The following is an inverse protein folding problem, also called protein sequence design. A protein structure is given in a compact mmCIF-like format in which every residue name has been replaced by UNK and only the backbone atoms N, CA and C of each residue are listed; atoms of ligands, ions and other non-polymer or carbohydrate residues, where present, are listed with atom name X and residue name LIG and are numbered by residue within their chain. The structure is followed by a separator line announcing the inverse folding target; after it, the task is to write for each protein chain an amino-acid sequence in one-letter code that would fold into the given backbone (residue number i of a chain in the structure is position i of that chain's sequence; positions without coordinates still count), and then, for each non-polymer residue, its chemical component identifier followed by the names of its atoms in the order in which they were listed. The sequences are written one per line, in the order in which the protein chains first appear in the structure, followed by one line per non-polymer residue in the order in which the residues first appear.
data_IF_524044576954
#
_entry.id   IF_524044576954
#
_cell.length_a   1.000
_cell.length_b   1.000
_cell.length_c   1.000
_cell.angle_alpha   90.00
_cell.angle_beta   90.00
_cell.angle_gamma   90.00
#
_symmetry.space_group_name_H-M   'P 1'
#
loop_
_entity.id
_entity.type
_entity.pdbx_description
1 polymer ?
#
# COMPACT_ATOMS: atom_id res chain seq x y z
N UNK A 1 -7.38 -0.64 -3.02
CA UNK A 1 -7.54 0.54 -2.39
C UNK A 1 -9.29 0.79 -2.26
N UNK A 2 -9.92 1.72 -1.78
CA UNK A 2 -10.97 2.83 -2.34
C UNK A 2 -10.27 4.36 -1.89
N UNK A 3 -10.41 4.98 -3.20
CA UNK A 3 -10.06 6.61 -3.06
C UNK A 3 -11.75 7.24 -2.57
N UNK A 4 -11.25 7.67 -1.24
CA UNK A 4 -12.58 8.31 -0.65
C UNK A 4 -12.16 9.52 -0.79
N UNK A 5 -13.01 10.45 -1.01
CA UNK A 5 -12.93 11.57 -0.30
C UNK A 5 -13.31 12.50 1.19
N UNK A 6 -12.82 12.95 1.72
CA UNK A 6 -13.77 13.27 3.09
C UNK A 6 -13.75 14.66 3.03
N UNK A 7 -14.97 15.05 3.67
CA UNK A 7 -15.54 15.84 3.89
C UNK A 7 -14.69 17.19 4.28
N UNK A 8 -13.91 17.14 5.52
CA UNK A 8 -13.23 17.69 6.30
C UNK A 8 -11.75 18.77 4.91
N UNK A 9 -11.93 18.00 4.08
CA UNK A 9 -11.15 18.83 2.67
C UNK A 9 -11.60 19.32 1.72
N UNK A 10 -12.69 19.52 1.89
CA UNK A 10 -13.68 20.83 0.98
C UNK A 10 -13.34 21.99 1.54
N UNK A 11 -12.44 22.37 2.76
CA UNK A 11 -12.44 23.94 2.93
C UNK A 11 -11.12 23.99 2.84
N UNK A 12 -10.12 22.92 2.21
CA UNK A 12 -8.42 23.32 2.53
C UNK A 12 -8.62 23.98 1.00
N UNK A 13 -6.98 24.33 0.66
CA UNK A 13 -6.76 25.20 -0.34
C UNK A 13 -6.09 24.33 -1.31
N UNK A 14 -6.19 24.63 -2.32
CA UNK A 14 -5.84 24.21 -3.48
C UNK A 14 -4.78 22.89 -3.26
N UNK A 15 -3.55 23.65 -2.94
CA UNK A 15 -2.65 22.60 -2.61
C UNK A 15 -2.76 21.44 -1.93
N UNK A 16 -3.50 21.61 -1.10
CA UNK A 16 -3.75 20.67 0.04
C UNK A 16 -4.95 19.84 -0.88
N UNK A 17 -5.29 20.08 -1.58
CA UNK A 17 -6.19 19.45 -2.09
C UNK A 17 -5.50 18.57 -3.01
N UNK A 18 -4.89 19.24 -4.14
CA UNK A 18 -3.64 18.58 -5.23
C UNK A 18 -3.18 16.94 -4.32
N UNK A 19 -2.53 17.78 -3.18
CA UNK A 19 -1.93 16.61 -2.04
C UNK A 19 -2.60 15.43 -1.88
N UNK A 20 -3.94 15.87 -1.24
CA UNK A 20 -4.83 14.39 -1.07
C UNK A 20 -5.33 13.92 -2.32
N UNK A 21 -5.61 14.09 -3.41
CA UNK A 21 -6.12 13.74 -4.73
C UNK A 21 -4.74 13.09 -5.25
N UNK A 22 -3.54 12.89 -4.35
CA UNK A 22 -2.15 11.82 -4.92
C UNK A 22 -2.30 10.94 -4.47
N UNK A 23 -3.04 10.82 -3.46
CA UNK A 23 -3.05 9.58 -2.89
C UNK A 23 -3.64 8.67 -3.41
N UNK A 24 -3.25 7.25 -3.47
CA UNK A 24 -4.10 5.93 -4.03
C UNK A 24 -5.74 5.81 -3.24
N UNK A 25 -5.43 5.93 -2.10
CA UNK A 25 -6.65 5.45 -1.31
C UNK A 25 -6.33 4.90 0.08
N UNK A 26 -7.47 4.38 0.90
CA UNK A 26 -7.25 2.90 2.11
C UNK A 26 -7.61 1.86 1.53
N UNK A 27 -7.26 1.21 2.07
CA UNK A 27 -7.28 -0.58 2.54
C UNK A 27 -8.94 -0.62 2.19
N UNK A 28 -9.32 -1.31 0.88
CA UNK A 28 -10.73 -1.69 0.57
C UNK A 28 -11.08 -3.05 1.38
N UNK A 29 -12.23 -3.44 1.69
CA UNK A 29 -12.97 -4.29 2.38
C UNK A 29 -12.52 -5.78 1.98
N UNK A 30 -12.16 -5.93 0.56
CA UNK A 30 -11.73 -7.52 0.15
C UNK A 30 -10.56 -7.92 0.55
N UNK A 31 -9.38 -6.74 1.15
CA UNK A 31 -8.31 -6.86 1.19
C UNK A 31 -7.85 -7.19 2.94
N UNK A 32 -8.01 -8.43 3.36
CA UNK A 32 -7.50 -9.09 4.68
C UNK A 32 -6.58 -7.75 5.27
N UNK A 33 -5.09 -7.67 4.64
CA UNK A 33 -4.10 -7.24 5.03
C UNK A 33 -3.89 -6.47 4.13
N UNK A 34 -2.88 -4.69 3.98
CA UNK A 34 -2.33 -3.91 3.07
C UNK A 34 -1.87 -3.15 3.88
N UNK A 35 -0.86 -2.97 3.73
CA UNK A 35 0.59 -2.41 4.49
C UNK A 35 1.64 -2.28 3.96
N UNK A 36 2.46 -0.70 4.77
CA UNK A 36 3.81 -0.80 3.86
C UNK A 36 4.82 -0.77 4.91
N UNK A 37 5.88 -1.77 4.73
CA UNK A 37 6.73 -2.30 5.43
C UNK A 37 7.94 -2.09 4.99
N UNK A 38 8.85 -2.04 6.00
CA UNK A 38 10.15 -2.37 5.91
C UNK A 38 10.71 -3.71 4.92
N UNK A 39 11.51 -3.60 4.05
CA UNK A 39 11.82 -5.01 3.08
C UNK A 39 12.67 -5.91 3.74
N UNK A 40 13.59 -5.32 4.87
CA UNK A 40 14.67 -6.07 5.66
C UNK A 40 13.68 -6.69 7.10
N UNK A 41 13.32 -5.70 8.03
CA UNK A 41 12.98 -6.32 9.14
C UNK A 41 11.22 -7.18 8.57
N UNK A 42 10.47 -6.60 7.76
CA UNK A 42 9.52 -7.09 7.20
C UNK A 42 8.51 -6.77 8.35
N UNK A 43 8.72 -5.74 8.92
CA UNK A 43 7.75 -5.27 9.88
C UNK A 43 7.22 -3.32 9.26
N UNK A 44 5.84 -3.39 9.94
CA UNK A 44 5.61 -1.87 8.98
C UNK A 44 6.23 -0.66 9.56
N UNK A 45 6.16 0.36 8.52
CA UNK A 45 7.00 1.15 8.87
C UNK A 45 6.07 2.53 9.49
N UNK A 46 6.47 3.28 10.28
CA UNK A 46 5.49 4.43 11.09
C UNK A 46 5.08 5.23 9.50
N UNK A 47 3.36 5.51 9.99
CA UNK A 47 2.61 6.11 9.10
C UNK A 47 2.64 7.55 9.36
N UNK A 48 3.70 7.92 8.83
CA UNK A 48 3.95 9.49 8.90
C UNK A 48 3.76 10.35 7.83
N UNK A 49 3.08 9.67 6.59
CA UNK A 49 3.24 9.75 5.40
C UNK A 49 4.71 10.55 4.67
N UNK A 50 5.75 9.66 5.46
CA UNK A 50 7.15 10.30 4.44
C UNK A 50 8.17 9.12 4.54
N UNK A 51 8.15 8.27 5.80
CA UNK A 51 8.60 6.49 5.57
C UNK A 51 8.43 6.09 4.67
N UNK A 52 9.18 5.59 3.32
CA UNK A 52 9.00 4.53 2.39
C UNK A 52 9.21 3.49 3.20
N UNK A 53 8.43 2.48 2.64
CA UNK A 53 8.39 1.02 2.46
C UNK A 53 7.78 0.31 0.95
N UNK A 54 7.80 -0.88 0.96
CA UNK A 54 7.40 -1.75 0.12
C UNK A 54 6.28 -1.83 0.65
N UNK A 55 4.92 -2.03 -0.29
CA UNK A 55 3.24 -1.87 -0.22
C UNK A 55 2.91 -3.22 -0.60
N UNK A 56 3.03 -3.98 0.81
CA UNK A 56 2.29 -5.79 0.94
C UNK A 56 0.42 -5.81 1.12
N UNK A 57 0.34 -6.99 0.39
CA UNK A 57 -1.17 -7.15 0.68
C UNK A 57 -1.57 -9.02 0.67
N UNK A 58 -2.73 -8.96 1.45
CA UNK A 58 -3.35 -10.14 1.30
C UNK A 58 -4.34 -9.87 1.23
N UNK A 59 -5.31 -11.05 0.59
CA UNK A 59 -6.96 -11.10 0.91
C UNK A 59 -7.65 -11.57 -0.02
N UNK A 60 -9.26 -11.94 0.02
CA UNK A 60 -10.11 -12.63 -0.96
C UNK A 60 -9.71 -12.63 -2.78
N UNK A 61 -8.79 -11.10 -2.74
CA UNK A 61 -9.26 -10.85 -4.77
C UNK A 61 -7.61 -10.81 -4.84
N UNK A 62 -6.22 -10.98 -4.21
CA UNK A 62 -5.35 -11.37 -4.25
C UNK A 62 -5.46 -12.95 -5.13
N UNK A 63 -4.13 -13.46 -5.95
CA UNK A 63 -3.58 -14.29 -6.91
C UNK A 63 -3.57 -15.70 -5.77
N UNK A 64 -3.72 -16.75 -6.17
CA UNK A 64 -2.97 -17.91 -4.91
C UNK A 64 -1.20 -18.07 -5.48
N UNK A 65 -0.74 -17.18 -6.32
CA UNK A 65 0.52 -17.44 -7.01
C UNK A 65 0.58 -17.56 -8.50
N UNK A 66 1.59 -17.85 -9.21
CA UNK A 66 1.74 -17.74 -10.57
C UNK A 66 1.77 -18.88 -11.13
N UNK A 67 1.16 -19.50 -12.25
CA UNK A 67 0.55 -20.69 -12.65
C UNK A 67 2.00 -21.03 -12.76
N UNK A 68 2.12 -22.55 -12.91
CA UNK A 68 3.16 -23.44 -13.09
C UNK A 68 4.38 -23.04 -12.59
N UNK A 69 5.21 -21.56 -11.82
CA UNK A 69 5.81 -21.18 -11.24
C UNK A 69 5.66 -21.22 -10.13
N UNK A 70 6.35 -22.20 -9.04
CA UNK A 70 6.42 -22.12 -7.54
C UNK A 70 7.72 -21.23 -6.99
N UNK A 71 8.23 -21.14 -7.57
CA UNK A 71 9.80 -20.70 -7.23
C UNK A 71 9.84 -18.81 -7.10
N UNK A 72 8.79 -18.26 -7.75
CA UNK A 72 8.53 -17.25 -8.03
C UNK A 72 7.07 -16.60 -7.09
N UNK A 73 5.87 -17.71 -6.77
CA UNK A 73 4.97 -17.82 -6.02
C UNK A 73 5.71 -17.44 -4.59
N UNK A 74 6.56 -18.28 -4.22
CA UNK A 74 7.78 -18.86 -2.65
C UNK A 74 8.26 -17.27 -2.97
N UNK A 75 9.00 -16.47 -3.84
CA UNK A 75 9.63 -15.03 -3.43
C UNK A 75 8.58 -14.49 -3.34
N UNK A 76 7.53 -13.64 -4.58
CA UNK A 76 6.63 -12.99 -4.12
C UNK A 76 5.62 -12.91 -3.13
N UNK A 77 5.66 -14.27 -2.38
CA UNK A 77 4.37 -14.71 -0.93
C UNK A 77 5.54 -14.89 0.60
N UNK A 78 6.62 -14.12 0.26
CA UNK A 78 7.50 -14.25 1.12
C UNK A 78 7.06 -13.59 2.68
N UNK A 79 6.78 -13.95 3.33
CA UNK A 79 6.14 -13.52 4.89
C UNK A 79 4.85 -13.79 5.09
N UNK A 80 3.67 -14.90 3.82
CA UNK A 80 2.57 -14.92 3.87
C UNK A 80 1.54 -14.16 3.27
N UNK A 81 2.34 -12.69 2.86
CA UNK A 81 1.97 -11.64 1.81
C UNK A 81 2.01 -11.48 0.97
N UNK A 82 1.47 -10.95 -0.12
CA UNK A 82 2.04 -10.73 -1.51
C UNK A 82 2.67 -9.32 -1.60
N UNK A 83 4.31 -8.94 -1.83
CA UNK A 83 4.71 -8.64 -2.29
C UNK A 83 4.80 -7.83 -3.76
N UNK A 84 4.16 -6.64 -4.11
CA UNK A 84 3.61 -5.46 -4.64
C UNK A 84 4.76 -5.34 -5.72
N UNK A 85 5.85 -5.15 -5.32
CA UNK A 85 7.08 -4.42 -5.78
C UNK A 85 6.93 -3.07 -6.00
N UNK A 86 5.75 -2.44 -5.66
CA UNK A 86 5.72 -0.90 -4.93
C UNK A 86 6.09 -0.40 -4.58
N UNK A 87 7.15 0.46 -4.00
CA UNK A 87 7.26 1.41 -3.00
C UNK A 87 6.68 2.85 -2.39
N UNK A 88 6.27 2.79 -1.61
CA UNK A 88 4.65 3.77 -0.80
C UNK A 88 5.15 4.41 0.61
N UNK A 89 4.47 5.51 0.68
CA UNK A 89 4.58 5.55 2.33
C UNK A 89 2.41 5.50 2.94
N UNK A 90 2.90 5.34 4.01
CA UNK A 90 1.31 5.49 4.67
C UNK A 90 1.19 6.58 5.90
N UNK A 91 -0.06 7.27 5.36
CA UNK A 91 -0.49 7.91 6.02
C UNK A 91 -1.60 7.89 7.33
N UNK A 92 -1.16 8.89 8.28
CA UNK A 92 -2.03 7.92 9.83
C UNK A 92 -3.24 8.19 9.85
N UNK A 93 -4.52 8.55 8.58
CA UNK A 93 -5.34 8.42 8.45
C UNK A 93 -5.63 7.41 7.55
N UNK A 94 -5.00 6.39 7.01
CA UNK A 94 -4.75 4.98 6.04
C UNK A 94 -4.46 4.83 5.01
N UNK A 95 -4.38 6.45 4.76
CA UNK A 95 -4.00 6.43 2.93
C UNK A 95 -2.73 5.69 2.51
N UNK A 96 -2.38 5.34 1.53
CA UNK A 96 -1.30 5.16 1.05
C UNK A 96 -0.82 5.89 -0.09
N UNK A 97 0.01 5.96 -0.67
CA UNK A 97 0.79 7.10 -1.47
C UNK A 97 1.70 6.17 -2.18
N UNK A 98 1.57 5.89 -3.43
CA UNK A 98 2.94 5.34 -4.46
C UNK A 98 4.04 6.49 -4.51
N UNK A 99 5.16 6.06 -4.44
CA UNK A 99 5.81 6.94 -4.85
C UNK A 99 6.84 6.23 -5.36
N UNK A 100 7.48 4.90 -5.60
CA UNK A 100 8.29 4.48 -6.90
C UNK A 100 7.96 3.22 -7.35
N UNK A 101 9.10 2.23 -8.01
CA UNK A 101 8.86 0.90 -8.09
C UNK A 101 10.10 0.13 -7.71
N UNK A 102 9.88 -0.56 -6.60
CA UNK A 102 11.52 -1.42 -6.89
C UNK A 102 11.65 -2.31 -7.85
N UNK A 103 12.98 -2.64 -8.39
CA UNK A 103 13.49 -3.34 -9.61
C UNK A 103 13.54 -4.25 -8.97
#
# INVERSE_FOLDING_TARGET
VMCEWKDEWNDKSMEEKAAFLARQGVRCLELEYLEVIDPETRKPVPRDGQTIGEIVMSGNTIMKGYFKNPEATAKEFKGGVFNTGDLGVRYPDGYIQLKDRSK
#
